data_IF_475101829268
#
_entry.id   IF_475101829268
#
_cell.length_a   1.000
_cell.length_b   1.000
_cell.length_c   1.000
_cell.angle_alpha   90.00
_cell.angle_beta   90.00
_cell.angle_gamma   90.00
#
_symmetry.space_group_name_H-M   'P 1'
#
loop_
_entity.id
_entity.type
_entity.pdbx_description
1 polymer ?
#
# COMPACT_ATOMS: atom_id res chain seq x y z
N UNK A 1 1.00 19.09 11.79
CA UNK A 1 0.84 17.82 12.85
C UNK A 1 1.85 16.69 12.67
N UNK A 2 2.22 16.11 13.92
CA UNK A 2 3.61 15.20 13.55
C UNK A 2 3.12 14.00 13.38
N UNK A 3 3.97 13.17 12.60
CA UNK A 3 3.41 12.17 11.83
C UNK A 3 3.59 11.34 12.58
N UNK A 4 2.33 10.54 13.06
CA UNK A 4 2.31 9.11 14.13
C UNK A 4 2.98 8.36 13.17
N UNK A 5 3.71 7.33 13.85
CA UNK A 5 4.72 6.56 13.42
C UNK A 5 3.72 4.90 13.64
N UNK A 6 3.63 4.38 13.08
CA UNK A 6 2.83 2.96 13.33
C UNK A 6 4.02 1.41 13.53
N UNK A 7 3.78 0.78 14.29
CA UNK A 7 4.72 -0.40 14.43
C UNK A 7 4.11 -1.46 14.31
N UNK A 8 4.11 -2.89 13.42
CA UNK A 8 3.58 -4.13 13.68
C UNK A 8 4.64 -5.24 13.92
N UNK A 9 3.97 -5.88 15.03
CA UNK A 9 5.02 -7.26 15.68
C UNK A 9 4.02 -8.17 16.17
N UNK A 10 4.69 -9.42 15.22
CA UNK A 10 3.57 -10.35 15.41
C UNK A 10 2.13 -10.26 15.18
N UNK A 11 1.95 -8.99 14.11
CA UNK A 11 0.45 -8.99 13.85
C UNK A 11 -0.35 -7.68 14.45
N UNK A 12 0.50 -7.67 15.88
CA UNK A 12 -0.36 -6.67 16.90
C UNK A 12 0.25 -4.96 16.28
N UNK A 13 -0.83 -4.25 15.83
CA UNK A 13 -0.33 -2.93 15.72
C UNK A 13 -0.50 -1.83 16.90
N UNK A 14 0.24 -1.32 16.91
CA UNK A 14 0.51 -0.16 18.03
C UNK A 14 1.60 1.47 17.48
N UNK A 15 1.08 2.56 18.35
CA UNK A 15 2.31 3.69 17.43
C UNK A 15 3.12 3.26 18.54
N UNK A 16 4.56 3.86 17.30
CA UNK A 16 6.05 3.66 17.47
C UNK A 16 6.52 4.34 18.35
N UNK A 17 6.60 4.33 19.80
CA UNK A 17 7.47 4.89 20.54
C UNK A 17 8.18 4.59 21.20
N UNK A 18 9.26 4.89 21.08
CA UNK A 18 10.92 4.75 21.65
C UNK A 18 11.85 4.24 20.91
N UNK A 19 12.91 3.18 21.09
CA UNK A 19 13.36 2.23 20.09
C UNK A 19 12.75 1.23 19.76
N UNK A 20 12.92 0.73 18.53
CA UNK A 20 11.99 -0.15 17.85
C UNK A 20 12.39 -1.83 17.66
N UNK A 21 12.05 -2.77 18.00
CA UNK A 21 12.75 -3.75 17.45
C UNK A 21 13.06 -4.02 16.19
N UNK A 22 14.67 -4.55 15.49
CA UNK A 22 14.76 -4.65 14.14
C UNK A 22 13.82 -5.51 13.51
N UNK A 23 13.25 -6.08 13.80
CA UNK A 23 12.18 -7.28 13.24
C UNK A 23 10.58 -6.61 12.88
N UNK A 24 10.45 -5.55 13.13
CA UNK A 24 9.30 -4.62 13.37
C UNK A 24 9.25 -3.92 11.97
N UNK A 25 8.07 -4.31 11.72
CA UNK A 25 7.48 -3.13 10.45
C UNK A 25 6.70 -2.26 11.02
N UNK A 26 7.73 -0.84 10.40
CA UNK A 26 6.75 0.46 10.65
C UNK A 26 6.56 1.23 9.66
N UNK A 27 5.06 1.85 9.83
CA UNK A 27 4.39 2.36 8.63
C UNK A 27 4.07 3.97 8.64
N UNK A 28 4.08 4.50 8.55
CA UNK A 28 3.36 5.67 8.61
C UNK A 28 2.18 6.12 7.71
N UNK A 29 1.10 6.57 8.62
CA UNK A 29 -0.22 6.99 7.76
C UNK A 29 0.02 7.67 6.57
N UNK A 30 -0.88 7.40 5.32
CA UNK A 30 -0.35 8.68 4.24
C UNK A 30 -1.28 9.44 4.65
N UNK A 31 -0.27 10.62 4.21
CA UNK A 31 -0.68 12.58 4.13
C UNK A 31 -2.32 12.42 3.38
N UNK A 32 -2.57 11.30 2.64
CA UNK A 32 -3.71 11.38 1.64
C UNK A 32 -5.16 11.44 2.67
N UNK A 33 -6.17 11.97 1.97
CA UNK A 33 -7.32 11.75 2.28
C UNK A 33 -7.54 10.71 1.93
N UNK A 34 -8.92 9.30 2.57
CA UNK A 34 -9.88 8.88 1.98
C UNK A 34 -10.06 8.32 0.73
N UNK A 35 -10.65 9.79 0.15
CA UNK A 35 -11.21 10.29 -1.08
C UNK A 35 -9.97 10.10 -2.52
N UNK A 36 -8.78 10.41 -1.67
CA UNK A 36 -7.73 10.48 -2.96
C UNK A 36 -7.24 9.19 -2.70
N UNK A 37 -6.98 7.87 -1.89
CA UNK A 37 -6.43 7.11 -1.98
C UNK A 37 -7.72 5.81 -2.37
N UNK A 38 -9.32 6.14 -2.81
CA UNK A 38 -9.73 5.64 -3.17
C UNK A 38 -9.81 5.91 -4.49
N UNK A 39 -9.71 6.83 -4.90
CA UNK A 39 -8.94 7.61 -6.32
C UNK A 39 -8.08 7.11 -6.89
N UNK A 40 -7.11 7.20 -6.11
CA UNK A 40 -5.89 6.03 -6.81
C UNK A 40 -5.62 4.46 -6.95
N UNK A 41 -6.54 3.72 -5.88
CA UNK A 41 -6.86 2.46 -6.03
C UNK A 41 -8.14 2.34 -7.27
N UNK A 42 -8.44 3.66 -7.73
CA UNK A 42 -9.46 2.86 -8.44
C UNK A 42 -8.51 2.71 -10.21
N UNK A 43 -7.85 3.93 -10.52
CA UNK A 43 -6.84 4.42 -11.17
C UNK A 43 -5.97 3.19 -11.51
N UNK A 44 -5.42 2.84 -10.38
CA UNK A 44 -4.52 1.06 -10.29
C UNK A 44 -5.26 -0.06 -11.19
N UNK A 45 -6.28 -0.03 -10.60
CA UNK A 45 -7.55 -1.21 -10.45
C UNK A 45 -7.25 -1.28 -12.41
N UNK A 46 -7.76 0.01 -12.79
CA UNK A 46 -7.93 0.17 -14.21
C UNK A 46 -6.69 0.07 -15.03
N UNK A 47 -5.69 0.38 -14.23
CA UNK A 47 -3.64 0.28 -14.88
C UNK A 47 -3.98 -1.49 -14.89
N UNK A 48 -3.67 -1.94 -13.98
CA UNK A 48 -3.66 -2.87 -13.78
C UNK A 48 -4.64 -3.76 -14.65
N UNK A 49 -5.99 -3.79 -14.61
CA UNK A 49 -6.73 -4.53 -15.36
C UNK A 49 -6.44 -4.44 -17.22
N UNK A 50 -6.16 -3.60 -17.49
CA UNK A 50 -5.39 -3.00 -19.02
C UNK A 50 -4.13 -3.46 -19.29
N UNK A 51 -2.88 -3.85 -18.56
CA UNK A 51 -1.87 -4.29 -18.53
C UNK A 51 -2.12 -5.69 -18.66
N UNK A 52 -3.01 -6.27 -17.79
CA UNK A 52 -3.25 -8.07 -17.68
C UNK A 52 -3.99 -8.13 -19.34
N UNK A 53 -4.96 -7.49 -19.28
CA UNK A 53 -5.26 -8.13 -20.93
C UNK A 53 -4.23 -7.56 -22.13
N UNK A 54 -4.05 -6.88 -21.79
CA UNK A 54 -2.30 -6.55 -23.08
C UNK A 54 -1.73 -7.66 -22.98
N UNK A 55 -1.38 -8.11 -22.25
CA UNK A 55 -0.13 -9.23 -21.62
C UNK A 55 -0.89 -10.91 -21.95
N UNK A 56 -1.84 -10.99 -21.61
CA UNK A 56 -3.03 -12.26 -21.97
C UNK A 56 -2.90 -11.90 -24.02
N UNK A 57 -3.32 -11.33 -24.39
CA UNK A 57 -3.91 -10.75 -25.95
C UNK A 57 -1.81 -11.18 -26.67
N UNK A 58 -0.85 -10.97 -26.19
CA UNK A 58 0.49 -11.32 -26.27
C UNK A 58 0.46 -12.96 -26.40
N UNK A 59 0.08 -13.43 -24.66
CA UNK A 59 0.14 -14.42 -25.30
C UNK A 59 -0.27 -15.64 -25.61
N UNK A 60 -1.85 -15.16 -26.11
CA UNK A 60 -2.45 -15.80 -27.09
C UNK A 60 -1.89 -15.58 -28.25
N UNK A 61 -1.54 -14.62 -28.93
CA UNK A 61 -1.01 -14.67 -30.04
C UNK A 61 -0.24 -15.74 -30.90
N UNK A 62 0.22 -16.60 -30.34
CA UNK A 62 1.10 -17.49 -30.80
C UNK A 62 0.30 -18.92 -31.15
#
# INVERSE_FOLDING_TARGET
MATKVYVSLNGVISEAVGTQPKEALLFAPSKKSAAQVILEQRANRRRNSQFIKERLEEAFKR
#
